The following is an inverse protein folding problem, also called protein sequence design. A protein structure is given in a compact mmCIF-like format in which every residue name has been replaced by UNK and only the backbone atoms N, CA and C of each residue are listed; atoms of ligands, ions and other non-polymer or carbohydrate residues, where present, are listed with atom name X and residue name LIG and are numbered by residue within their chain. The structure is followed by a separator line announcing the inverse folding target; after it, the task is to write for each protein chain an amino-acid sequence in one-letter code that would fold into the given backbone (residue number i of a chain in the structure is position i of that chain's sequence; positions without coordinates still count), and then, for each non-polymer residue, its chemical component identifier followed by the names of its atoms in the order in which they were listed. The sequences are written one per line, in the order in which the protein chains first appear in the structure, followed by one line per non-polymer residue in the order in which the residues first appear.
data_IF_316634664308
#
_entry.id   IF_316634664308
#
_cell.length_a   1.000
_cell.length_b   1.000
_cell.length_c   1.000
_cell.angle_alpha   90.00
_cell.angle_beta   90.00
_cell.angle_gamma   90.00
#
_symmetry.space_group_name_H-M   'P 1'
#
loop_
_entity.id
_entity.type
_entity.pdbx_description
1 polymer ?
#
# COMPACT_ATOMS: atom_id res chain seq x y z
N UNK A 1 -5.25 22.39 4.35
CA UNK A 1 -5.05 20.97 3.28
C UNK A 1 -5.47 19.88 4.47
N UNK A 2 -7.10 20.25 4.34
CA UNK A 2 -7.95 19.26 5.54
C UNK A 2 -9.03 18.30 4.40
N UNK A 3 -8.96 18.36 3.02
CA UNK A 3 -9.97 17.59 2.07
C UNK A 3 -9.51 17.09 1.12
N UNK A 4 -8.31 16.02 1.79
CA UNK A 4 -8.17 14.61 0.77
C UNK A 4 -8.47 13.52 1.62
N UNK A 5 -9.63 12.99 2.18
CA UNK A 5 -9.97 11.98 2.58
C UNK A 5 -11.67 11.91 2.44
N UNK A 6 -12.47 12.50 1.36
CA UNK A 6 -13.57 12.14 0.81
C UNK A 6 -13.67 10.74 0.57
N UNK A 7 -14.28 9.31 1.23
CA UNK A 7 -14.48 7.79 1.08
C UNK A 7 -14.78 7.88 -0.89
N UNK A 8 -13.02 7.39 -1.16
CA UNK A 8 -13.03 6.95 -2.02
C UNK A 8 -13.89 5.22 -2.78
N UNK A 9 -14.31 5.08 -1.40
CA UNK A 9 -15.42 3.98 -2.28
C UNK A 9 -16.24 3.99 -3.56
N UNK A 10 -17.24 4.72 -3.88
CA UNK A 10 -17.87 5.44 -4.73
C UNK A 10 -17.20 5.79 -6.32
N UNK A 11 -15.72 5.97 -6.16
CA UNK A 11 -14.56 5.78 -7.48
C UNK A 11 -14.39 4.66 -8.02
N UNK A 12 -14.95 3.75 -7.02
CA UNK A 12 -14.30 2.32 -7.49
C UNK A 12 -14.76 1.77 -8.54
N UNK A 13 -14.39 1.30 -9.46
CA UNK A 13 -15.36 1.10 -11.15
C UNK A 13 -15.00 -0.41 -10.76
N UNK A 14 -14.79 -0.86 -9.57
CA UNK A 14 -14.90 -2.76 -9.42
C UNK A 14 -13.77 -3.23 -10.96
N UNK A 15 -12.54 -2.60 -11.63
CA UNK A 15 -12.20 -3.45 -12.56
C UNK A 15 -11.12 -4.40 -12.16
N UNK A 16 -10.91 -4.54 -10.87
CA UNK A 16 -9.66 -5.97 -10.40
C UNK A 16 -8.83 -6.02 -10.91
N UNK A 17 -8.40 -4.90 -11.60
CA UNK A 17 -6.57 -4.35 -11.49
C UNK A 17 -5.78 -4.55 -10.28
N UNK A 18 -6.46 -3.71 -9.47
CA UNK A 18 -5.70 -4.16 -8.10
C UNK A 18 -5.49 -4.92 -7.05
N UNK A 19 -6.48 -6.14 -7.84
CA UNK A 19 -6.55 -7.49 -6.97
C UNK A 19 -5.72 -8.13 -8.20
N UNK A 20 -5.08 -7.85 -9.53
CA UNK A 20 -4.32 -8.96 -10.08
C UNK A 20 -2.88 -8.00 -10.00
N UNK A 21 -2.54 -7.50 -10.08
CA UNK A 21 -1.47 -6.70 -9.95
C UNK A 21 -0.52 -6.85 -8.24
N UNK A 22 -1.72 -7.02 -7.08
CA UNK A 22 -0.95 -7.31 -5.76
C UNK A 22 -0.82 -9.05 -5.95
N UNK A 23 -1.26 -9.73 -6.23
CA UNK A 23 -1.01 -11.27 -6.85
C UNK A 23 0.25 -11.62 -7.66
N UNK A 24 -0.25 -11.09 -8.88
CA UNK A 24 0.64 -11.28 -9.95
C UNK A 24 1.94 -10.43 -10.03
N UNK A 25 2.22 -9.36 -10.02
CA UNK A 25 3.55 -8.99 -9.58
C UNK A 25 4.18 -8.29 -8.55
N UNK A 26 3.43 -8.26 -7.20
CA UNK A 26 4.19 -8.02 -6.17
C UNK A 26 3.52 -9.57 -5.72
N UNK A 27 3.11 -10.85 -6.03
CA UNK A 27 3.22 -11.76 -5.10
C UNK A 27 2.92 -12.17 -3.80
N UNK A 28 1.32 -10.89 -3.67
CA UNK A 28 0.87 -10.95 -2.54
C UNK A 28 -0.43 -11.22 -2.88
N UNK A 29 -1.36 -11.81 -1.66
CA UNK A 29 -2.90 -12.27 -1.51
C UNK A 29 -3.44 -11.11 -0.77
N UNK A 30 -3.09 -9.87 -0.69
CA UNK A 30 -3.53 -8.88 0.13
C UNK A 30 -4.95 -8.07 0.07
N UNK A 31 -5.27 -8.27 -1.70
CA UNK A 31 -6.36 -7.82 -2.23
C UNK A 31 -7.43 -8.28 -3.22
N UNK A 32 -8.73 -8.77 -2.72
CA UNK A 32 -10.06 -9.38 -3.09
C UNK A 32 -10.96 -9.16 -3.48
N UNK A 33 -11.56 -9.55 -4.56
CA UNK A 33 -12.87 -9.16 -5.11
C UNK A 33 -13.69 -9.74 -4.20
N UNK A 34 -14.75 -9.43 -3.78
CA UNK A 34 -15.76 -10.38 -2.79
C UNK A 34 -17.21 -9.68 -3.44
N UNK A 35 -18.12 -10.53 -3.60
CA UNK A 35 -19.75 -9.88 -4.13
C UNK A 35 -20.55 -10.92 -2.84
N UNK A 36 -21.53 -10.13 -2.38
CA UNK A 36 -22.63 -10.17 -1.65
C UNK A 36 -23.76 -10.86 -2.46
N UNK A 37 -24.60 -11.42 -1.26
CA UNK A 37 -25.95 -12.18 -1.69
C UNK A 37 -26.78 -11.75 -2.97
N UNK A 38 -26.64 -10.72 -3.13
CA UNK A 38 -27.09 -9.47 -3.88
C UNK A 38 -26.60 -9.04 -5.22
N UNK A 39 -25.43 -9.93 -5.59
CA UNK A 39 -24.93 -9.26 -6.65
C UNK A 39 -23.88 -8.22 -6.44
N UNK A 40 -23.96 -7.45 -5.33
CA UNK A 40 -22.65 -6.07 -4.83
C UNK A 40 -21.29 -6.64 -5.11
N UNK A 41 -20.54 -6.26 -5.74
CA UNK A 41 -19.28 -6.42 -5.80
C UNK A 41 -18.44 -5.32 -4.93
N UNK A 42 -17.54 -5.59 -4.19
CA UNK A 42 -16.58 -4.71 -3.24
C UNK A 42 -15.12 -5.55 -3.58
N UNK A 43 -14.21 -4.79 -3.28
CA UNK A 43 -13.01 -4.83 -2.87
C UNK A 43 -12.61 -4.77 -1.94
N UNK A 44 -11.90 -5.75 -1.48
CA UNK A 44 -11.44 -5.99 0.53
C UNK A 44 -10.22 -5.82 0.19
N UNK A 45 -9.25 -5.17 1.14
CA UNK A 45 -7.95 -4.96 1.42
C UNK A 45 -7.81 -5.67 2.93
N UNK A 46 -6.45 -6.58 2.92
CA UNK A 46 -6.20 -7.54 3.94
C UNK A 46 -4.90 -6.12 4.54
N UNK A 47 -5.13 -5.71 5.28
CA UNK A 47 -3.90 -4.51 5.75
C UNK A 47 -2.41 -5.41 6.39
N UNK A 48 -3.12 -6.45 7.07
CA UNK A 48 -2.11 -7.05 7.72
C UNK A 48 -1.40 -8.22 6.64
N UNK A 49 -1.86 -8.91 5.38
CA UNK A 49 -1.16 -8.91 4.49
C UNK A 49 -0.35 -8.02 3.73
N UNK A 50 -0.52 -6.85 3.53
CA UNK A 50 -0.45 -5.58 2.38
C UNK A 50 0.97 -5.13 2.94
N UNK A 51 2.04 -5.30 2.32
CA UNK A 51 3.50 -4.71 2.11
C UNK A 51 3.64 -3.48 1.65
N UNK A 52 2.47 -2.60 1.40
CA UNK A 52 2.30 -1.01 1.31
C UNK A 52 3.50 -0.20 0.00
N UNK A 53 3.09 -1.70 -0.72
CA UNK A 53 4.16 -1.23 -1.79
C UNK A 53 3.65 -0.30 -3.18
N UNK A 54 2.45 0.19 -3.02
CA UNK A 54 2.06 1.43 -3.77
C UNK A 54 1.07 1.08 -4.94
N UNK A 55 1.53 -0.57 -5.75
CA UNK A 55 1.20 -0.77 -6.88
C UNK A 55 0.24 -0.88 -7.56
N UNK A 56 -0.79 -1.03 -6.53
CA UNK A 56 -2.45 -1.06 -6.84
C UNK A 56 -3.19 0.57 -6.90
N UNK A 57 -2.41 1.25 -6.00
CA UNK A 57 -2.71 2.95 -6.20
C UNK A 57 -2.48 3.62 -7.76
N UNK A 58 -0.80 3.13 -7.91
CA UNK A 58 -0.21 3.16 -9.45
C UNK A 58 -1.07 3.02 -10.27
N UNK A 59 -1.61 1.63 -10.65
CA UNK A 59 -2.31 0.78 -11.49
C UNK A 59 -4.31 1.74 -11.72
N UNK A 60 -4.55 1.94 -10.93
CA UNK A 60 -5.78 2.23 -10.27
C UNK A 60 -6.45 3.89 -11.33
N UNK A 61 -6.75 3.44 -12.41
CA UNK A 61 -7.28 4.58 -13.36
C UNK A 61 -8.22 5.34 -12.17
N UNK A 62 -9.23 5.12 -11.49
CA UNK A 62 -10.08 6.17 -10.78
C UNK A 62 -9.52 6.15 -9.75
N UNK A 63 -8.90 6.65 -9.59
CA UNK A 63 -7.64 7.28 -8.67
C UNK A 63 -9.38 6.83 -6.94
N UNK A 64 -9.17 5.33 -7.00
CA UNK A 64 -10.06 4.82 -5.48
C UNK A 64 -8.79 4.15 -4.46
N UNK A 65 -7.36 4.53 -4.82
CA UNK A 65 -6.63 4.21 -4.06
C UNK A 65 -5.87 5.60 -3.88
N UNK A 66 -5.56 5.95 -2.40
CA UNK A 66 -4.86 6.93 -2.54
C UNK A 66 -3.54 6.67 -1.33
N UNK A 67 -2.32 6.82 -1.60
CA UNK A 67 -1.14 6.52 -0.53
C UNK A 67 -0.64 8.13 -0.70
N UNK A 68 -0.27 8.50 0.82
CA UNK A 68 0.54 10.12 0.81
C UNK A 68 1.00 9.64 2.07
N UNK A 69 2.25 10.66 2.06
CA UNK A 69 3.17 10.53 3.20
C UNK A 69 3.19 11.43 3.75
N UNK A 70 2.70 11.76 5.30
CA UNK A 70 2.83 12.78 5.93
C UNK A 70 3.52 12.68 7.52
N UNK A 71 4.82 13.35 7.55
CA UNK A 71 5.67 13.24 8.44
C UNK A 71 6.71 11.81 8.13
N UNK A 72 6.32 10.80 9.23
CA UNK A 72 6.97 9.80 9.36
C UNK A 72 5.86 8.35 9.17
N UNK A 73 4.73 9.05 8.25
CA UNK A 73 3.72 7.65 8.33
C UNK A 73 2.96 8.03 6.80
N UNK A 74 2.65 6.65 6.35
CA UNK A 74 2.29 6.71 5.27
C UNK A 74 0.51 6.58 5.19
N UNK A 75 -0.38 7.25 4.62
CA UNK A 75 -1.55 6.80 5.03
C UNK A 75 -2.21 6.59 3.26
N UNK A 76 -2.57 4.85 3.45
CA UNK A 76 -3.68 4.47 2.56
C UNK A 76 -4.78 4.75 2.64
N UNK A 77 -5.78 5.04 1.72
CA UNK A 77 -7.07 4.70 2.01
C UNK A 77 -7.43 4.25 0.46
N UNK A 78 -8.33 3.10 0.52
CA UNK A 78 -9.14 2.27 -0.34
C UNK A 78 -10.21 2.40 0.27
N UNK A 79 -11.08 1.57 -1.10
CA UNK A 79 -12.54 1.47 -1.19
C UNK A 79 -13.11 0.60 0.33
N UNK A 80 -11.89 -0.08 0.67
CA UNK A 80 -12.56 -0.84 2.10
C UNK A 80 -12.22 -0.48 3.14
N UNK A 81 -11.47 0.73 3.48
CA UNK A 81 -10.99 1.48 4.62
C UNK A 81 -9.17 1.90 4.28
N UNK A 82 -9.29 2.94 5.73
CA UNK A 82 -8.23 3.81 5.75
C UNK A 82 -7.16 3.26 7.01
N UNK A 83 -6.18 2.97 6.54
CA UNK A 83 -4.54 2.61 7.32
C UNK A 83 -3.57 2.95 7.23
N UNK A 84 -3.08 3.63 8.15
CA UNK A 84 -1.63 4.19 8.54
C UNK A 84 -0.51 3.41 8.81
N UNK A 85 0.56 3.49 8.41
CA UNK A 85 1.59 2.96 8.00
C UNK A 85 2.96 3.64 8.61
N UNK A 86 4.02 3.45 9.77
CA UNK A 86 5.30 3.76 9.98
C UNK A 86 6.09 3.87 9.10
N UNK A 87 6.90 4.85 8.36
CA UNK A 87 8.14 4.99 7.58
C UNK A 87 9.25 4.90 8.66
N UNK A 88 10.12 4.13 8.18
CA UNK A 88 11.49 4.13 8.54
C UNK A 88 12.18 5.07 8.39
N UNK A 89 13.12 5.72 9.04
CA UNK A 89 13.90 6.67 8.99
C UNK A 89 15.29 6.37 8.23
N UNK A 90 15.68 7.18 7.27
CA UNK A 90 17.35 6.89 6.87
C UNK A 90 18.54 7.36 8.03
N UNK A 91 19.21 6.82 8.51
CA UNK A 91 20.14 7.06 9.73
C UNK A 91 21.10 7.97 9.00
N UNK A 92 21.42 8.29 7.39
CA UNK A 92 22.48 9.37 7.05
C UNK A 92 21.60 10.73 6.97
N UNK A 93 20.53 10.89 5.86
CA UNK A 93 20.01 12.11 5.64
C UNK A 93 18.51 12.70 6.62
N UNK A 94 18.30 11.80 7.10
CA UNK A 94 16.64 11.89 8.14
C UNK A 94 15.72 11.29 7.39
N UNK A 95 15.33 11.18 5.94
CA UNK A 95 14.65 11.30 5.58
C UNK A 95 13.91 9.88 5.48
N UNK A 96 11.93 9.83 5.68
CA UNK A 96 11.30 8.78 5.59
C UNK A 96 10.69 8.30 4.33
N UNK A 97 11.70 6.85 4.20
CA UNK A 97 11.71 6.65 2.42
C UNK A 97 10.73 5.36 2.76
N UNK A 98 10.09 4.41 3.74
CA UNK A 98 9.47 3.08 3.11
C UNK A 98 8.67 2.73 4.66
N UNK A 99 7.28 2.32 4.08
CA UNK A 99 6.73 1.63 5.99
C UNK A 99 7.57 0.16 5.89
N UNK A 100 7.78 -0.14 6.91
CA UNK A 100 8.57 -0.83 8.09
C UNK A 100 8.68 -2.43 7.38
N UNK A 101 6.81 -2.63 7.22
CA UNK A 101 6.66 -4.09 6.55
C UNK A 101 6.68 -4.27 5.23
N UNK A 102 7.15 -2.77 4.18
CA UNK A 102 7.44 -3.21 2.87
C UNK A 102 9.32 -3.36 3.06
N UNK A 103 10.17 -2.88 3.94
CA UNK A 103 11.17 -3.28 4.23
C UNK A 103 11.69 -4.73 4.96
N UNK A 104 10.79 -5.05 5.79
CA UNK A 104 10.45 -6.74 5.99
C UNK A 104 10.73 -7.68 5.06
N UNK A 105 9.47 -7.30 4.23
CA UNK A 105 9.06 -7.84 2.61
C UNK A 105 10.68 -7.88 2.24
N UNK A 106 11.24 -6.56 1.84
CA UNK A 106 12.12 -6.63 0.83
C UNK A 106 13.28 -7.54 1.80
N UNK A 107 13.55 -7.31 2.62
CA UNK A 107 14.82 -7.99 3.63
C UNK A 107 14.41 -9.78 3.31
N UNK A 108 13.27 -10.03 3.86
CA UNK A 108 12.73 -11.21 3.14
C UNK A 108 13.26 -11.91 1.78
N UNK A 109 13.04 -11.13 0.65
CA UNK A 109 12.89 -11.36 -0.55
C UNK A 109 14.27 -11.32 -0.87
N UNK A 110 15.15 -10.66 -0.14
CA UNK A 110 17.04 -10.19 -0.28
C UNK A 110 17.60 -11.19 -0.11
N UNK A 111 16.87 -12.09 1.42
CA UNK A 111 17.83 -13.08 2.28
C UNK A 111 18.58 -11.82 2.74
N UNK A 112 18.24 -10.72 3.06
CA UNK A 112 19.04 -9.51 3.82
C UNK A 112 18.78 -9.21 5.17
N UNK A 113 19.89 -9.14 6.17
CA UNK A 113 19.16 -8.71 7.74
C UNK A 113 18.65 -7.47 7.46
N UNK A 114 17.54 -7.24 8.38
CA UNK A 114 17.03 -5.74 8.31
C UNK A 114 18.00 -4.08 8.27
N UNK A 115 19.44 -4.44 8.73
CA UNK A 115 20.29 -3.63 8.94
C UNK A 115 20.56 -3.03 7.39
N UNK A 116 20.76 -3.99 6.57
CA UNK A 116 21.25 -3.69 5.32
C UNK A 116 19.89 -2.41 4.41
N UNK A 117 18.91 -2.40 5.60
CA UNK A 117 17.95 -1.11 5.11
C UNK A 117 17.72 0.15 5.76
N UNK A 118 18.87 0.62 5.93
CA UNK A 118 19.02 1.66 7.27
C UNK A 118 19.14 2.72 6.24
N UNK A 119 19.37 2.77 5.26
CA UNK A 119 19.67 3.54 4.27
C UNK A 119 18.87 4.27 3.57
N UNK A 120 18.22 5.39 2.82
CA UNK A 120 17.38 4.88 1.80
C UNK A 120 18.23 5.34 0.61
N UNK A 121 17.04 4.87 -0.77
CA UNK A 121 17.85 4.19 -1.85
C UNK A 121 18.65 5.41 -2.71
N UNK A 122 18.70 7.14 -1.98
CA UNK A 122 19.62 7.66 -2.75
C UNK A 122 20.80 7.99 -1.63
N UNK A 123 20.91 7.27 -0.62
CA UNK A 123 22.16 7.26 0.62
C UNK A 123 22.50 6.05 0.48
N UNK A 124 22.41 5.04 -0.56
CA UNK A 124 23.53 3.40 -0.85
C UNK A 124 23.95 3.85 -1.83
#
# INVERSE_FOLDING_TARGET
MKEIINDTKDRCSLCKKCVGVCRKTVGREAISYVEDENGNGSIIFDFDKCVVCGSCAYICADNAIIIEDIGDTRVMVTPSGRKEFKLKQCTKCGYYWAPEQQIKFMSEQADLPLSAFELCPDCR
#
